data_IF_855774220344
#
_entry.id   IF_855774220344
#
_cell.length_a   1.000
_cell.length_b   1.000
_cell.length_c   1.000
_cell.angle_alpha   90.00
_cell.angle_beta   90.00
_cell.angle_gamma   90.00
#
_symmetry.space_group_name_H-M   'P 1'
#
loop_
_entity.id
_entity.type
_entity.pdbx_description
1 polymer ?
#
# COMPACT_ATOMS: atom_id res chain seq x y z
N UNK A 1 8.05 27.46 -33.15
CA UNK A 1 8.75 27.47 -31.54
C UNK A 1 9.57 26.94 -31.18
N UNK A 2 11.03 26.65 -31.42
CA UNK A 2 11.55 25.55 -31.00
C UNK A 2 12.01 26.08 -29.23
N UNK A 3 11.74 25.40 -28.45
CA UNK A 3 12.11 25.58 -26.82
C UNK A 3 13.11 24.63 -26.40
N UNK A 4 14.18 24.82 -25.91
CA UNK A 4 15.09 24.05 -25.65
C UNK A 4 15.78 24.17 -24.23
N UNK A 5 15.67 23.68 -22.75
CA UNK A 5 16.37 23.83 -21.82
C UNK A 5 17.72 22.75 -21.81
N UNK A 6 18.48 22.66 -21.14
CA UNK A 6 19.84 22.15 -20.67
C UNK A 6 19.83 22.27 -19.13
N UNK A 7 20.05 21.11 -18.64
CA UNK A 7 20.48 20.87 -17.25
C UNK A 7 20.10 22.21 -15.87
N UNK A 8 18.70 22.57 -16.49
CA UNK A 8 17.97 23.33 -15.89
C UNK A 8 17.40 23.19 -14.56
N UNK A 9 17.24 24.17 -13.55
CA UNK A 9 16.43 23.36 -12.20
C UNK A 9 14.99 24.00 -12.54
N UNK A 10 13.68 23.01 -12.42
CA UNK A 10 12.53 23.62 -12.54
C UNK A 10 11.48 23.71 -11.11
N UNK A 11 10.44 24.10 -10.90
CA UNK A 11 10.03 24.69 -9.95
C UNK A 11 8.67 24.64 -10.62
N UNK A 12 7.74 23.53 -10.17
CA UNK A 12 5.98 23.78 -10.78
C UNK A 12 5.00 23.71 -9.82
N UNK A 13 4.35 24.50 -9.89
CA UNK A 13 3.31 24.44 -8.90
C UNK A 13 2.04 24.57 -9.59
N UNK A 14 1.37 23.44 -9.03
CA UNK A 14 -0.29 23.02 -9.35
C UNK A 14 -0.76 22.39 -7.71
N UNK A 15 -2.29 23.62 -7.96
CA UNK A 15 -2.79 23.83 -6.72
C UNK A 15 -2.20 23.72 -5.34
N UNK A 16 -2.43 22.57 -4.36
CA UNK A 16 -1.76 23.05 -3.26
C UNK A 16 -0.26 21.74 -3.27
N UNK A 17 0.16 21.43 -4.68
CA UNK A 17 1.29 20.47 -5.33
C UNK A 17 2.26 21.35 -5.32
N UNK A 18 3.82 20.88 -4.87
CA UNK A 18 5.14 21.92 -5.15
C UNK A 18 6.02 20.48 -5.68
N UNK A 19 6.87 20.58 -6.73
CA UNK A 19 7.69 20.02 -7.30
C UNK A 19 8.83 20.56 -7.71
N UNK A 20 10.39 20.62 -6.65
CA UNK A 20 11.32 20.66 -7.21
C UNK A 20 12.31 20.21 -8.04
N UNK A 21 12.55 20.41 -9.32
CA UNK A 21 12.81 19.16 -9.93
C UNK A 21 14.75 19.50 -10.84
N UNK A 22 15.67 18.57 -10.20
CA UNK A 22 16.81 19.28 -10.91
C UNK A 22 17.47 18.24 -12.33
N UNK A 23 17.93 18.77 -12.62
CA UNK A 23 19.02 18.82 -14.06
C UNK A 23 17.71 18.35 -15.11
N UNK A 24 17.37 19.52 -15.42
CA UNK A 24 15.92 18.97 -16.47
C UNK A 24 16.95 19.64 -17.80
N UNK A 25 16.34 18.46 -18.38
CA UNK A 25 16.12 18.81 -20.19
C UNK A 25 15.03 18.61 -20.49
N UNK A 26 14.51 19.47 -21.01
CA UNK A 26 13.09 19.42 -21.95
C UNK A 26 13.67 20.38 -23.72
N UNK A 27 12.80 20.00 -24.49
CA UNK A 27 12.82 20.14 -25.88
C UNK A 27 11.08 19.80 -25.99
N UNK A 28 11.13 21.43 -27.04
CA UNK A 28 9.58 21.80 -27.24
C UNK A 28 9.30 22.31 -29.03
N UNK A 29 8.52 21.55 -29.47
CA UNK A 29 8.27 22.54 -30.70
C UNK A 29 6.46 22.64 -30.18
N UNK A 30 6.57 24.17 -30.44
CA UNK A 30 5.22 24.98 -30.01
C UNK A 30 5.17 25.32 -30.99
N UNK A 31 3.49 25.32 -31.58
CA UNK A 31 2.59 25.93 -32.29
C UNK A 31 1.23 26.41 -31.97
N UNK A 32 1.57 27.49 -31.17
CA UNK A 32 0.10 27.14 -30.35
C UNK A 32 -1.01 27.79 -31.03
N UNK A 33 -1.42 27.71 -32.65
CA UNK A 33 -2.80 27.63 -33.31
C UNK A 33 -2.80 26.10 -33.64
N UNK A 34 -1.68 24.88 -33.48
CA UNK A 34 -2.25 23.69 -33.83
C UNK A 34 -2.02 22.95 -32.49
N UNK A 35 -0.47 22.60 -32.10
CA UNK A 35 0.06 22.04 -31.33
C UNK A 35 1.32 22.03 -30.40
N UNK A 36 1.52 21.84 -29.71
CA UNK A 36 2.98 21.86 -29.27
C UNK A 36 3.20 20.20 -28.87
N UNK A 37 4.77 19.54 -28.67
CA UNK A 37 5.20 18.69 -28.35
C UNK A 37 6.09 18.85 -27.34
N UNK A 38 6.20 17.59 -26.03
CA UNK A 38 7.30 18.27 -25.28
C UNK A 38 7.95 16.55 -24.98
N UNK A 39 9.38 16.89 -24.51
CA UNK A 39 9.94 15.79 -24.06
C UNK A 39 10.88 16.58 -23.25
N UNK A 40 10.81 16.00 -21.82
CA UNK A 40 11.41 16.29 -20.78
C UNK A 40 12.12 15.32 -19.85
N UNK A 41 13.21 15.39 -19.44
CA UNK A 41 13.66 14.70 -18.45
C UNK A 41 14.24 14.86 -17.55
N UNK A 42 14.25 14.56 -16.05
CA UNK A 42 14.50 15.23 -14.85
C UNK A 42 15.74 14.57 -14.51
N UNK A 43 16.40 15.21 -13.16
CA UNK A 43 17.39 14.16 -12.27
C UNK A 43 15.99 13.62 -11.04
N UNK A 44 17.37 14.22 -10.08
CA UNK A 44 16.25 13.70 -8.70
C UNK A 44 15.31 14.95 -8.91
N UNK A 45 13.18 14.48 -8.45
CA UNK A 45 12.88 15.33 -8.15
C UNK A 45 12.21 15.52 -6.32
N UNK A 46 11.54 16.90 -5.64
CA UNK A 46 11.70 16.74 -4.30
C UNK A 46 10.29 17.76 -4.37
N UNK A 47 10.05 17.90 -3.05
CA UNK A 47 9.23 18.82 -2.57
C UNK A 47 7.26 17.33 -2.33
N UNK A 48 5.99 17.74 -2.89
CA UNK A 48 5.12 17.27 -2.42
C UNK A 48 5.36 15.66 -2.87
N UNK A 49 6.22 14.81 -3.91
CA UNK A 49 6.95 13.32 -3.96
C UNK A 49 8.36 13.78 -3.78
N UNK A 50 9.23 12.91 -3.84
CA UNK A 50 10.73 12.41 -4.10
C UNK A 50 11.30 11.65 -4.39
N UNK A 51 12.07 11.65 -5.75
CA UNK A 51 12.56 10.51 -6.22
C UNK A 51 14.19 10.69 -7.29
N UNK A 52 14.15 9.57 -8.08
CA UNK A 52 15.10 9.49 -9.24
C UNK A 52 14.90 10.50 -10.45
N UNK A 53 13.96 10.44 -10.98
CA UNK A 53 13.69 11.20 -12.56
C UNK A 53 12.29 11.28 -12.46
N UNK A 54 12.05 12.34 -13.39
CA UNK A 54 10.92 12.52 -13.53
C UNK A 54 10.37 12.30 -15.51
N UNK A 55 10.39 11.94 -16.37
CA UNK A 55 10.59 11.47 -17.89
C UNK A 55 8.67 12.16 -18.10
N UNK A 56 8.47 12.83 -19.04
CA UNK A 56 7.12 13.36 -19.73
C UNK A 56 7.46 13.39 -20.95
N UNK A 57 6.55 12.97 -21.92
CA UNK A 57 6.64 13.13 -23.03
C UNK A 57 5.16 13.53 -23.51
N UNK A 58 5.12 13.94 -24.76
CA UNK A 58 3.91 14.29 -24.91
C UNK A 58 3.25 14.64 -26.16
N UNK A 59 1.83 15.45 -26.88
CA UNK A 59 1.66 16.38 -27.26
C UNK A 59 0.55 17.31 -26.43
N UNK A 60 0.34 18.37 -26.72
CA UNK A 60 -0.62 19.03 -26.51
C UNK A 60 -1.81 19.72 -27.55
N UNK A 61 -2.98 19.60 -28.20
CA UNK A 61 -3.80 20.20 -29.27
C UNK A 61 -4.18 21.59 -28.76
N UNK A 62 -3.75 22.79 -29.39
CA UNK A 62 -4.44 24.00 -29.67
C UNK A 62 -5.37 24.01 -30.34
N UNK A 63 -5.70 23.22 -31.19
CA UNK A 63 -6.83 23.34 -32.23
C UNK A 63 -7.93 23.13 -32.43
N UNK A 64 -8.46 22.78 -31.38
CA UNK A 64 -9.46 22.03 -30.98
C UNK A 64 -9.85 22.32 -29.43
N UNK A 65 -11.41 22.87 -29.09
CA UNK A 65 -11.49 23.80 -27.64
C UNK A 65 -11.01 25.08 -26.87
N UNK A 66 -11.71 25.46 -26.27
CA UNK A 66 -11.72 26.43 -25.18
C UNK A 66 -10.37 26.36 -24.33
N UNK A 67 -10.24 25.19 -24.09
CA UNK A 67 -8.52 25.11 -23.27
C UNK A 67 -7.87 23.77 -24.02
N UNK A 68 -6.51 23.67 -24.37
CA UNK A 68 -5.56 22.38 -24.78
C UNK A 68 -6.08 21.65 -23.82
N UNK A 69 -6.24 20.10 -25.16
CA UNK A 69 -6.28 18.74 -25.19
C UNK A 69 -4.67 18.14 -25.06
N UNK A 70 -4.52 17.60 -23.60
CA UNK A 70 -3.37 16.82 -23.26
C UNK A 70 -3.39 15.12 -23.99
N UNK A 71 -2.03 14.69 -24.39
CA UNK A 71 -1.67 12.83 -24.42
C UNK A 71 -0.53 13.20 -23.94
N UNK A 72 -0.17 12.56 -23.02
CA UNK A 72 0.81 12.65 -21.87
C UNK A 72 1.51 11.68 -21.62
N UNK A 73 2.63 11.02 -21.53
CA UNK A 73 3.12 9.75 -21.26
C UNK A 73 4.14 10.48 -19.91
N UNK A 74 4.17 10.18 -18.75
CA UNK A 74 4.49 10.45 -17.68
C UNK A 74 5.05 9.47 -16.78
N UNK A 75 6.44 9.13 -16.54
CA UNK A 75 6.93 8.45 -15.59
C UNK A 75 7.90 8.45 -14.80
N UNK A 76 7.15 8.65 -12.90
CA UNK A 76 7.89 8.85 -12.03
C UNK A 76 8.42 7.53 -11.52
N UNK A 77 10.13 7.64 -11.59
CA UNK A 77 10.93 6.54 -11.41
C UNK A 77 11.63 7.46 -9.63
N UNK A 78 11.76 5.74 -9.22
CA UNK A 78 11.86 5.38 -7.36
C UNK A 78 11.59 6.64 -6.85
N UNK A 79 10.25 6.93 -7.03
CA UNK A 79 9.42 7.59 -5.58
C UNK A 79 9.66 6.86 -4.27
N UNK A 80 10.10 7.76 -3.68
CA UNK A 80 9.82 7.38 -2.05
C UNK A 80 8.73 7.61 -1.48
N UNK A 81 7.80 6.69 -1.13
CA UNK A 81 6.26 6.42 -0.53
C UNK A 81 6.44 7.20 0.94
N UNK A 82 7.61 7.32 1.44
CA UNK A 82 7.48 8.20 2.49
C UNK A 82 7.15 9.80 2.72
N UNK A 83 7.59 10.27 1.33
CA UNK A 83 6.85 11.31 1.36
C UNK A 83 5.70 11.72 1.20
N UNK A 84 4.49 10.72 0.78
CA UNK A 84 3.33 11.08 1.14
C UNK A 84 2.72 10.66 1.97
N UNK A 85 3.63 10.81 3.19
CA UNK A 85 2.81 10.51 4.67
C UNK A 85 1.81 9.77 4.61
N UNK A 86 2.04 8.58 4.38
CA UNK A 86 0.88 7.42 4.38
C UNK A 86 0.86 6.80 5.54
N UNK A 87 1.48 7.67 6.75
CA UNK A 87 1.28 7.20 8.15
C UNK A 87 2.00 5.77 8.39
N UNK A 88 2.67 5.08 7.67
CA UNK A 88 3.96 4.41 7.46
C UNK A 88 5.00 4.30 6.87
N UNK A 89 6.04 4.81 7.27
CA UNK A 89 7.41 4.98 6.75
C UNK A 89 7.71 3.60 6.11
N UNK A 90 7.87 3.85 4.21
CA UNK A 90 8.03 3.12 3.13
C UNK A 90 9.08 3.77 2.58
N UNK A 91 10.30 3.21 2.53
CA UNK A 91 11.24 4.16 1.64
C UNK A 91 11.96 2.79 0.45
N UNK A 92 10.62 2.20 0.39
CA UNK A 92 11.79 1.07 -0.78
C UNK A 92 10.67 2.04 -1.93
N UNK A 93 11.32 2.21 -3.20
CA UNK A 93 11.31 2.48 -4.25
C UNK A 93 10.15 2.09 -5.03
N UNK A 94 9.38 2.88 -5.45
CA UNK A 94 8.09 3.30 -6.71
C UNK A 94 8.51 3.49 -7.57
N UNK A 95 7.90 2.66 -9.07
CA UNK A 95 8.04 3.33 -10.48
C UNK A 95 6.62 3.45 -10.70
N UNK A 96 6.28 4.54 -11.22
CA UNK A 96 5.01 4.34 -11.61
C UNK A 96 5.04 5.82 -13.10
N UNK A 97 4.08 4.29 -14.22
CA UNK A 97 4.42 5.17 -15.76
C UNK A 97 3.16 5.24 -15.89
N UNK A 98 2.61 6.25 -16.70
CA UNK A 98 1.07 6.83 -16.68
C UNK A 98 0.82 7.42 -18.34
N UNK A 99 -0.09 7.28 -19.19
CA UNK A 99 -0.50 8.09 -20.26
C UNK A 99 -1.89 8.94 -19.31
N UNK A 100 -1.50 10.09 -19.54
CA UNK A 100 -2.60 10.77 -19.21
C UNK A 100 -3.31 11.75 -20.25
N UNK A 101 -4.81 12.05 -20.31
CA UNK A 101 -5.54 12.42 -21.48
C UNK A 101 -6.74 13.48 -21.03
N UNK A 102 -6.75 14.40 -22.00
CA UNK A 102 -7.83 15.34 -21.57
C UNK A 102 -7.65 16.78 -21.63
N UNK A 103 -8.33 17.54 -21.55
CA UNK A 103 -8.45 19.13 -20.97
C UNK A 103 -7.52 19.27 -20.25
N UNK A 104 -6.06 20.19 -20.57
CA UNK A 104 -4.94 20.44 -19.51
C UNK A 104 -5.77 20.99 -17.70
N UNK A 105 -6.95 21.19 -17.46
CA UNK A 105 -7.37 21.93 -16.47
C UNK A 105 -8.34 20.78 -15.30
N UNK A 106 -8.46 19.61 -16.50
CA UNK A 106 -9.31 18.36 -15.90
C UNK A 106 -8.59 16.75 -17.13
N UNK A 107 -7.27 16.96 -16.56
CA UNK A 107 -6.47 16.17 -17.30
C UNK A 107 -6.78 14.42 -16.38
N UNK A 108 -7.20 12.90 -16.49
CA UNK A 108 -7.38 11.94 -15.72
C UNK A 108 -6.69 11.06 -17.02
N UNK A 109 -5.85 9.99 -16.60
CA UNK A 109 -5.24 9.31 -17.23
C UNK A 109 -5.48 7.91 -16.35
N UNK A 110 -4.54 6.16 -17.00
CA UNK A 110 -3.72 5.26 -16.43
C UNK A 110 -2.52 4.93 -16.21
N UNK A 111 -2.33 3.96 -15.40
CA UNK A 111 -0.88 3.77 -15.24
C UNK A 111 -0.67 2.47 -14.82
N UNK A 112 0.54 2.39 -14.72
CA UNK A 112 1.03 1.12 -13.84
C UNK A 112 1.87 1.38 -12.89
N UNK A 113 1.51 0.79 -11.56
CA UNK A 113 2.74 0.92 -10.30
C UNK A 113 3.27 -0.46 -10.27
N UNK A 114 4.75 -0.04 -10.22
CA UNK A 114 6.04 -1.20 -9.52
C UNK A 114 6.51 -0.95 -8.47
N UNK A 115 6.86 -2.36 -7.96
CA UNK A 115 8.16 -1.60 -6.53
C UNK A 115 8.90 -3.35 -6.56
N UNK A 116 10.25 -3.37 -7.04
CA UNK A 116 10.46 -4.63 -6.55
C UNK A 116 10.66 -5.49 -5.15
N UNK A 117 10.78 -4.86 -4.40
CA UNK A 117 10.81 -4.65 -2.69
C UNK A 117 9.49 -3.59 -2.05
N UNK A 118 9.08 -4.26 -1.07
CA UNK A 118 8.01 -3.36 -0.06
C UNK A 118 8.24 -3.82 1.35
N UNK A 119 8.54 -3.15 2.08
CA UNK A 119 8.86 -3.65 3.59
C UNK A 119 8.22 -2.57 4.40
N UNK A 120 6.56 -3.20 5.20
CA UNK A 120 6.00 -2.37 6.24
C UNK A 120 6.48 -3.04 7.57
N UNK A 121 6.07 -2.82 8.95
CA UNK A 121 6.92 -3.64 9.83
C UNK A 121 5.73 -5.13 10.16
N UNK A 122 6.62 -6.11 9.87
CA UNK A 122 6.21 -7.05 10.11
C UNK A 122 5.75 -7.88 8.41
N UNK A 123 5.92 -7.08 7.55
CA UNK A 123 5.17 -7.34 6.32
C UNK A 123 6.32 -7.48 5.09
N UNK A 124 7.03 -8.26 4.39
CA UNK A 124 7.84 -7.65 3.29
C UNK A 124 6.89 -8.84 2.18
N UNK A 125 7.31 -7.64 1.08
CA UNK A 125 6.51 -7.75 -0.39
C UNK A 125 7.66 -7.67 -1.44
N UNK A 126 7.52 -8.79 -2.31
CA UNK A 126 8.31 -8.74 -3.40
C UNK A 126 7.17 -8.51 -4.73
N UNK A 127 7.81 -8.13 -5.90
CA UNK A 127 7.63 -8.11 -7.33
C UNK A 127 5.59 -7.36 -7.30
N UNK A 128 6.04 -6.23 -6.60
CA UNK A 128 4.72 -5.84 -6.55
C UNK A 128 4.37 -4.75 -7.50
N UNK A 129 3.58 -5.70 -8.40
CA UNK A 129 2.84 -4.73 -9.53
C UNK A 129 1.04 -4.40 -9.25
N UNK A 130 0.60 -3.02 -10.13
CA UNK A 130 -0.78 -2.64 -9.73
C UNK A 130 -0.80 -1.61 -11.38
N UNK A 131 -2.14 -1.46 -11.54
CA UNK A 131 -2.57 -0.90 -12.11
C UNK A 131 -3.26 0.68 -11.35
N UNK A 132 -3.07 1.62 -12.07
CA UNK A 132 -3.26 2.92 -11.69
C UNK A 132 -4.50 3.76 -12.15
N UNK A 133 -6.02 4.45 -11.70
CA UNK A 133 -6.15 4.91 -12.23
C UNK A 133 -5.92 6.45 -11.73
N UNK A 134 -5.73 7.52 -12.45
CA UNK A 134 -6.00 9.04 -11.91
C UNK A 134 -6.68 10.07 -12.80
N UNK A 135 -7.69 10.50 -11.94
CA UNK A 135 -8.49 11.78 -11.91
C UNK A 135 -8.35 12.50 -11.01
N UNK A 136 -7.52 13.95 -11.00
CA UNK A 136 -7.60 15.27 -10.34
C UNK A 136 -6.73 15.14 -9.39
N UNK A 137 -7.21 14.40 -7.79
CA UNK A 137 -6.39 14.88 -6.63
C UNK A 137 -6.40 12.86 -6.48
N UNK A 138 -7.34 12.11 -7.35
CA UNK A 138 -7.42 10.76 -6.79
C UNK A 138 -6.53 9.57 -7.58
N UNK A 139 -6.12 8.63 -6.70
CA UNK A 139 -5.10 7.67 -7.29
C UNK A 139 -6.57 6.26 -7.10
N UNK A 140 -6.61 5.94 -8.30
CA UNK A 140 -7.32 4.37 -7.23
C UNK A 140 -6.29 3.09 -7.87
N UNK A 141 -6.24 2.18 -6.97
CA UNK A 141 -5.19 1.56 -7.73
C UNK A 141 -6.18 -0.28 -7.49
N UNK A 142 -5.81 -0.98 -8.79
CA UNK A 142 -7.14 -1.74 -8.98
C UNK A 142 -5.32 -3.17 -9.58
N UNK A 143 -6.16 -4.08 -9.09
CA UNK A 143 -5.29 -5.79 -9.85
C UNK A 143 -4.03 -5.50 -8.92
N UNK A 144 -4.00 -4.96 -8.14
CA UNK A 144 -2.35 -5.07 -7.47
C UNK A 144 -2.14 -6.20 -6.78
N UNK A 145 -0.71 -6.84 -6.53
CA UNK A 145 -0.39 -8.27 -6.15
C UNK A 145 0.83 -8.09 -6.12
N UNK A 146 1.07 -8.82 -5.38
CA UNK A 146 2.73 -8.96 -5.06
C UNK A 146 3.07 -10.53 -4.27
N UNK A 147 4.05 -10.82 -4.37
CA UNK A 147 4.59 -12.01 -3.52
C UNK A 147 5.42 -11.91 -2.23
N UNK A 148 4.87 -12.70 -1.20
CA UNK A 148 4.93 -12.25 0.33
C UNK A 148 4.60 -13.46 1.18
N UNK A 149 5.97 -13.75 2.16
CA UNK A 149 6.13 -14.99 3.04
C UNK A 149 5.50 -16.48 1.80
N UNK A 150 6.04 -16.68 1.04
CA UNK A 150 5.82 -17.87 0.16
C UNK A 150 4.62 -17.95 -0.32
N UNK A 151 3.34 -17.28 -0.13
CA UNK A 151 2.38 -16.52 -1.13
C UNK A 151 1.94 -15.47 -1.70
N UNK A 152 0.79 -14.92 -1.98
CA UNK A 152 0.48 -14.17 -2.62
C UNK A 152 -0.49 -12.85 -2.11
N UNK A 153 -0.40 -12.19 -2.40
CA UNK A 153 -1.23 -10.65 -1.86
C UNK A 153 -2.11 -10.46 -3.22
N UNK A 154 -3.29 -10.32 -3.63
CA UNK A 154 -3.72 -9.10 -4.07
C UNK A 154 -4.28 -8.13 -3.54
N UNK A 155 -4.91 -6.68 -3.84
CA UNK A 155 -4.90 -5.66 -3.25
C UNK A 155 -6.30 -4.37 -4.55
N UNK A 156 -6.56 -3.73 -4.07
CA UNK A 156 -6.79 -2.72 -4.23
C UNK A 156 -7.27 -1.48 -2.98
N UNK A 157 -7.27 -0.19 -3.76
CA UNK A 157 -6.96 0.81 -2.82
C UNK A 157 -7.58 2.10 -3.75
N UNK A 158 -7.71 3.24 -2.76
CA UNK A 158 -7.70 4.73 -3.12
C UNK A 158 -6.64 5.47 -2.45
N UNK A 159 -6.29 6.87 -2.97
CA UNK A 159 -5.40 7.42 -2.30
C UNK A 159 -5.69 8.96 -2.54
N UNK A 160 -5.81 9.80 -2.02
CA UNK A 160 -6.24 11.35 -2.43
C UNK A 160 -4.76 12.02 -2.15
N UNK A 161 -4.21 12.49 -3.33
CA UNK A 161 -3.02 13.12 -2.71
C UNK A 161 -3.29 14.92 -2.44
N UNK A 162 -3.93 15.40 -2.22
CA UNK A 162 -4.40 16.77 -1.46
C UNK A 162 -4.45 16.18 0.00
N UNK A 163 -5.82 15.43 0.02
CA UNK A 163 -6.16 15.30 1.54
C UNK A 163 -5.00 13.99 2.36
N UNK A 164 -4.33 13.29 1.53
CA UNK A 164 -3.86 12.24 2.03
C UNK A 164 -4.34 11.36 2.69
N UNK A 165 -5.96 11.33 2.51
CA UNK A 165 -6.39 9.89 2.69
C UNK A 165 -6.54 9.01 2.14
N UNK A 166 -6.32 7.47 2.37
CA UNK A 166 -6.44 6.55 2.00
C UNK A 166 -7.10 5.16 2.63
N UNK A 167 -7.75 4.37 1.54
CA UNK A 167 -8.06 3.05 1.79
C UNK A 167 -7.68 1.98 1.03
N UNK A 168 -7.21 1.28 1.55
CA UNK A 168 -7.07 -0.66 0.83
C UNK A 168 -7.54 -1.11 1.58
N UNK A 169 -8.09 -2.43 0.24
CA UNK A 169 -7.79 -4.24 0.54
C UNK A 169 -7.06 -4.30 0.60
N UNK A 170 -6.65 -5.85 1.11
CA UNK A 170 -5.90 -6.61 0.71
C UNK A 170 -6.52 -8.12 1.23
N UNK A 171 -6.51 -9.29 0.42
CA UNK A 171 -6.32 -10.57 0.74
C UNK A 171 -4.74 -11.13 0.38
N UNK A 172 -4.21 -11.80 1.16
CA UNK A 172 -3.69 -12.80 1.08
C UNK A 172 -3.98 -13.97 1.45
N UNK A 173 -3.29 -15.12 0.35
CA UNK A 173 -3.34 -16.35 0.27
C UNK A 173 -1.74 -17.14 0.33
N UNK A 174 -2.26 -17.87 1.39
CA UNK A 174 -1.18 -18.99 1.54
C UNK A 174 -0.01 -18.87 1.70
N UNK A 175 0.06 -17.67 2.86
CA UNK A 175 1.04 -17.50 3.50
C UNK A 175 1.68 -18.12 4.55
N UNK A 176 2.61 -18.44 4.04
CA UNK A 176 3.85 -19.53 5.32
C UNK A 176 3.80 -18.71 6.56
N UNK A 177 3.19 -19.04 7.74
CA UNK A 177 3.58 -18.77 9.15
C UNK A 177 5.31 -18.78 9.52
N UNK A 178 6.00 -20.14 8.75
CA UNK A 178 7.29 -19.87 9.04
C UNK A 178 8.50 -19.04 8.83
N UNK A 179 7.65 -18.25 7.62
CA UNK A 179 8.06 -17.39 6.29
C UNK A 179 7.93 -16.45 7.51
N UNK A 180 6.94 -15.84 7.83
CA UNK A 180 6.29 -14.87 8.17
C UNK A 180 6.95 -14.04 9.90
N UNK A 181 7.04 -15.35 10.77
CA UNK A 181 7.27 -15.85 11.74
C UNK A 181 8.57 -16.83 12.20
N UNK A 182 9.90 -16.10 11.93
CA UNK A 182 10.72 -16.98 12.20
C UNK A 182 10.71 -17.62 13.89
N UNK A 183 11.25 -18.90 14.04
CA UNK A 183 11.38 -18.87 15.26
C UNK A 183 10.37 -19.46 15.86
N UNK A 184 9.10 -19.07 15.88
CA UNK A 184 7.83 -18.88 16.59
C UNK A 184 7.30 -20.19 16.67
N UNK A 185 8.17 -21.57 16.20
CA UNK A 185 7.47 -22.87 16.11
C UNK A 185 5.82 -22.99 15.57
N UNK A 186 5.76 -22.11 14.62
CA UNK A 186 4.14 -22.33 14.06
C UNK A 186 4.30 -22.33 12.93
N UNK A 187 3.70 -23.97 12.34
CA UNK A 187 4.01 -24.09 10.66
C UNK A 187 2.61 -24.15 10.20
N UNK A 188 2.05 -23.40 9.66
CA UNK A 188 0.96 -23.27 8.78
C UNK A 188 0.66 -22.79 7.39
N UNK A 189 -0.20 -22.53 6.66
CA UNK A 189 -0.61 -21.64 5.66
C UNK A 189 -1.15 -20.74 6.13
N UNK A 190 -1.41 -19.46 6.04
CA UNK A 190 -2.23 -18.97 6.43
C UNK A 190 -2.97 -17.37 5.26
N UNK A 191 -4.69 -17.48 5.57
CA UNK A 191 -4.86 -16.68 4.52
C UNK A 191 -5.47 -15.30 5.29
N UNK A 192 -5.35 -14.55 4.73
CA UNK A 192 -5.42 -13.09 5.29
C UNK A 192 -6.60 -12.25 4.84
N UNK A 193 -7.59 -11.41 4.95
CA UNK A 193 -8.13 -10.46 4.87
C UNK A 193 -7.94 -8.87 5.65
N UNK A 194 -7.64 -8.32 4.91
CA UNK A 194 -6.80 -7.25 5.39
C UNK A 194 -6.87 -5.66 4.92
N UNK A 195 -7.33 -4.50 5.77
CA UNK A 195 -7.93 -3.53 5.79
C UNK A 195 -6.93 -2.44 6.47
N UNK A 196 -6.67 -1.44 5.37
CA UNK A 196 -5.58 -0.08 5.47
C UNK A 196 -6.58 0.75 5.93
N UNK A 197 -6.90 1.93 6.68
CA UNK A 197 -7.34 2.94 6.24
C UNK A 197 -6.37 4.15 6.92
N UNK A 198 -5.96 5.80 6.47
CA UNK A 198 -5.87 6.89 7.02
C UNK A 198 -6.44 7.67 6.88
N UNK A 199 -6.87 8.68 7.56
CA UNK A 199 -7.40 10.33 7.21
C UNK A 199 -6.17 11.67 7.25
N UNK A 200 -5.19 10.80 7.08
CA UNK A 200 -4.25 12.71 6.38
C UNK A 200 -2.85 12.00 7.47
N UNK A 201 -2.67 11.42 7.96
CA UNK A 201 -1.97 11.68 9.59
C UNK A 201 -1.46 10.24 9.94
N UNK A 202 -0.28 9.63 10.33
CA UNK A 202 0.12 8.35 10.86
C UNK A 202 -0.44 7.99 11.74
N UNK A 203 -1.09 9.00 12.86
CA UNK A 203 -2.25 8.57 13.76
C UNK A 203 -3.50 8.36 14.24
N UNK A 204 -3.54 8.39 12.78
CA UNK A 204 -5.55 8.32 12.37
C UNK A 204 -5.12 7.13 10.85
N UNK A 205 -3.99 6.49 11.14
CA UNK A 205 -4.22 5.41 10.48
C UNK A 205 -4.70 3.96 11.35
N UNK A 206 -5.24 2.96 10.83
CA UNK A 206 -5.57 2.09 11.05
C UNK A 206 -5.35 0.55 10.08
N UNK A 207 -5.39 -0.70 11.01
CA UNK A 207 -5.38 -1.99 10.15
C UNK A 207 -6.11 -2.91 10.64
N UNK A 208 -7.13 -3.68 9.91
CA UNK A 208 -7.96 -4.42 10.26
C UNK A 208 -8.41 -5.59 9.48
N UNK A 209 -8.62 -6.89 10.45
CA UNK A 209 -9.05 -7.79 8.95
C UNK A 209 -9.04 -9.05 10.06
N UNK A 210 -8.85 -10.28 8.79
CA UNK A 210 -9.01 -11.51 9.81
C UNK A 210 -8.11 -12.92 8.97
N UNK A 211 -7.89 -13.59 9.96
CA UNK A 211 -7.19 -15.10 9.11
C UNK A 211 -7.52 -16.22 9.64
N UNK A 212 -6.98 -17.18 9.16
CA UNK A 212 -7.54 -18.63 8.96
C UNK A 212 -6.81 -19.10 8.37
N UNK A 213 -6.11 -19.94 9.47
CA UNK A 213 -4.69 -20.78 8.90
C UNK A 213 -5.50 -21.96 8.26
N UNK A 214 -4.87 -23.16 7.43
CA UNK A 214 -5.02 -24.58 7.20
C UNK A 214 -4.49 -25.33 8.68
N UNK A 215 -4.57 -26.81 8.15
CA UNK A 215 -4.04 -27.63 9.32
C UNK A 215 -2.32 -27.23 9.27
N UNK A 216 -2.20 -27.20 10.54
CA UNK A 216 -0.70 -27.34 10.74
C UNK A 216 -0.25 -27.72 11.92
N UNK A 217 0.92 -27.26 12.45
CA UNK A 217 1.64 -27.08 14.16
C UNK A 217 2.27 -26.26 14.56
N UNK A 218 1.80 -26.29 16.13
CA UNK A 218 2.57 -25.52 17.12
C UNK A 218 3.85 -25.89 17.97
N UNK A 219 5.03 -26.26 18.08
CA UNK A 219 5.84 -27.02 17.74
C UNK A 219 6.01 -28.45 17.71
N UNK A 220 5.10 -29.48 18.55
CA UNK A 220 5.12 -30.85 18.36
C UNK A 220 3.48 -31.22 18.55
N UNK A 221 3.13 -30.07 18.45
CA UNK A 221 1.47 -30.07 18.85
C UNK A 221 0.75 -29.69 17.66
N UNK A 222 -0.18 -30.90 16.81
CA UNK A 222 -0.93 -30.83 15.72
C UNK A 222 -2.42 -29.90 15.63
N UNK A 223 -2.43 -28.99 14.92
CA UNK A 223 -3.73 -28.49 14.90
C UNK A 223 -4.85 -28.01 13.53
N UNK A 224 -5.58 -28.42 13.50
CA UNK A 224 -6.73 -28.49 12.16
C UNK A 224 -6.52 -26.97 11.78
N UNK A 225 -6.79 -26.26 12.82
CA UNK A 225 -7.09 -24.80 12.39
C UNK A 225 -6.73 -23.38 13.55
N UNK A 226 -6.45 -22.10 13.15
CA UNK A 226 -6.67 -21.44 13.81
C UNK A 226 -7.06 -20.21 13.16
N UNK A 227 -8.23 -19.40 13.67
CA UNK A 227 -9.06 -18.29 13.33
C UNK A 227 -8.73 -17.39 14.28
N UNK A 228 -8.93 -15.82 13.63
CA UNK A 228 -9.01 -14.85 14.22
C UNK A 228 -9.22 -13.54 13.59
N UNK A 229 -9.53 -12.75 14.30
CA UNK A 229 -9.42 -10.95 13.81
C UNK A 229 -8.59 -10.58 14.35
N UNK A 230 -8.38 -9.27 13.61
CA UNK A 230 -7.45 -8.76 14.28
C UNK A 230 -7.87 -7.34 14.34
N UNK A 231 -7.46 -5.70 14.84
CA UNK A 231 -7.72 -4.63 14.62
C UNK A 231 -6.55 -3.86 15.19
N UNK A 232 -5.44 -3.07 14.71
CA UNK A 232 -4.75 -1.71 15.21
C UNK A 232 -5.22 -0.76 14.80
N UNK A 233 -5.29 0.34 15.84
CA UNK A 233 -5.08 1.41 15.59
C UNK A 233 -4.53 2.33 16.70
N UNK A 234 -3.61 3.40 16.55
CA UNK A 234 -2.42 3.92 16.94
C UNK A 234 -1.70 3.27 18.22
N UNK A 235 -1.04 2.13 18.47
CA UNK A 235 0.09 1.81 19.18
C UNK A 235 -0.92 0.50 20.08
N UNK A 236 -2.26 0.00 19.34
CA UNK A 236 -3.21 -0.55 20.38
C UNK A 236 -3.34 -1.98 18.96
N UNK A 237 -2.32 -2.60 19.75
CA UNK A 237 -3.07 -3.75 18.72
C UNK A 237 -3.80 -5.03 19.22
N UNK A 238 -4.82 -5.23 18.94
CA UNK A 238 -5.80 -5.78 19.49
C UNK A 238 -6.06 -7.42 18.49
N UNK A 239 -6.28 -8.58 19.15
CA UNK A 239 -6.80 -9.88 19.06
C UNK A 239 -7.56 -10.62 18.69
N UNK A 240 -8.99 -10.63 18.67
CA UNK A 240 -10.20 -11.31 19.03
C UNK A 240 -10.97 -12.27 18.54
N UNK A 241 -11.87 -13.03 18.89
CA UNK A 241 -12.53 -14.00 18.19
C UNK A 241 -11.21 -15.55 18.15
N UNK A 242 -10.22 -15.05 18.85
CA UNK A 242 -8.96 -15.75 18.64
C UNK A 242 -9.50 -17.65 18.63
N UNK A 243 -9.62 -18.64 17.94
CA UNK A 243 -10.02 -19.79 18.47
C UNK A 243 -8.67 -20.93 17.09
N UNK A 244 -8.05 -21.91 18.55
CA UNK A 244 -7.45 -22.81 17.81
C UNK A 244 -8.21 -24.23 17.97
N UNK A 245 -8.36 -24.81 17.00
CA UNK A 245 -8.83 -25.94 16.63
C UNK A 245 -8.33 -27.31 16.65
N UNK A 246 -8.22 -27.91 17.83
CA UNK A 246 -7.19 -29.42 17.73
C UNK A 246 -8.44 -30.54 17.09
N UNK A 247 -7.26 -31.62 17.36
CA UNK A 247 -8.61 -33.01 16.82
C UNK A 247 -9.96 -32.89 18.06
N UNK A 248 -9.50 -32.87 19.03
CA UNK A 248 -10.84 -33.23 20.20
C UNK A 248 -11.02 -32.09 21.38
N UNK A 249 -10.52 -30.81 21.17
CA UNK A 249 -10.56 -29.61 21.55
C UNK A 249 -10.22 -28.81 21.01
N UNK A 250 -10.57 -27.59 21.44
CA UNK A 250 -10.35 -26.00 21.14
C UNK A 250 -10.38 -25.13 22.14
N UNK A 251 -9.84 -24.42 21.87
CA UNK A 251 -9.16 -23.21 22.91
C UNK A 251 -9.11 -21.42 22.36
N UNK A 252 -10.06 -20.84 22.40
CA UNK A 252 -10.33 -19.62 22.24
C UNK A 252 -10.02 -18.61 23.50
N UNK A 253 -9.91 -17.42 22.53
CA UNK A 253 -9.94 -16.12 23.68
C UNK A 253 -10.41 -15.01 23.22
N UNK A 254 -11.13 -14.06 23.60
CA UNK A 254 -11.57 -12.94 22.94
C UNK A 254 -10.98 -11.58 23.18
N UNK A 255 -9.82 -11.68 23.39
CA UNK A 255 -8.69 -10.53 23.58
C UNK A 255 -7.19 -10.82 23.66
N UNK A 256 -6.43 -11.22 22.85
CA UNK A 256 -4.74 -10.96 23.38
C UNK A 256 -4.76 -9.14 22.58
N UNK A 257 -4.19 -8.21 23.26
CA UNK A 257 -4.44 -6.60 23.11
C UNK A 257 -2.87 -6.53 23.51
N UNK A 258 -1.86 -5.75 22.86
CA UNK A 258 -1.17 -4.89 23.07
C UNK A 258 -0.96 -3.47 22.87
N UNK A 259 -1.23 -3.19 24.02
CA UNK A 259 -1.12 -1.57 24.08
C UNK A 259 0.20 -0.73 24.86
N UNK A 260 1.00 0.35 23.85
CA UNK A 260 1.62 0.77 24.36
C UNK A 260 3.16 0.03 24.99
N UNK A 261 3.42 -1.29 24.00
CA UNK A 261 4.23 -2.80 24.18
C UNK A 261 4.10 -3.41 25.43
N UNK A 262 2.58 -3.33 26.08
CA UNK A 262 2.17 -4.29 27.62
C UNK A 262 1.20 -4.97 26.49
N UNK A 263 1.61 -6.47 26.94
CA UNK A 263 0.61 -6.97 26.77
C UNK A 263 -0.40 -7.78 27.71
N UNK A 264 -1.45 -7.51 27.09
CA UNK A 264 -2.92 -7.84 27.80
C UNK A 264 -3.72 -9.56 27.08
N UNK A 265 -3.87 -10.44 28.26
CA UNK A 265 -4.60 -11.54 28.08
C UNK A 265 -5.72 -11.75 28.67
N UNK A 266 -6.62 -11.52 27.58
CA UNK A 266 -7.78 -11.96 28.02
C UNK A 266 -7.71 -13.34 29.03
N UNK A 267 -8.95 -13.99 29.51
CA UNK A 267 -8.77 -15.48 30.24
C UNK A 267 -9.18 -16.57 28.62
N UNK A 268 -8.59 -17.33 29.04
CA UNK A 268 -8.27 -18.56 27.94
C UNK A 268 -9.09 -19.82 28.09
N UNK A 269 -10.20 -19.88 27.43
CA UNK A 269 -11.47 -21.54 26.96
C UNK A 269 -10.95 -22.31 26.82
N UNK A 270 -11.23 -23.36 27.37
CA UNK A 270 -10.84 -24.67 26.64
C UNK A 270 -12.14 -25.29 26.57
N UNK A 271 -12.66 -25.58 25.05
CA UNK A 271 -13.72 -27.03 24.60
C UNK A 271 -13.57 -27.98 24.72
N UNK A 272 -14.35 -28.74 24.60
CA UNK A 272 -14.43 -29.97 24.10
C UNK A 272 -14.79 -30.37 23.26
N UNK A 273 -14.69 -31.65 22.32
CA UNK A 273 -15.29 -31.49 20.70
C UNK A 273 -16.39 -31.43 20.56
N UNK A 274 -17.64 -30.99 21.57
CA UNK A 274 -18.74 -31.20 21.64
C UNK A 274 -19.18 -29.58 22.46
N UNK A 275 -18.47 -28.99 22.43
CA UNK A 275 -18.48 -27.08 22.78
C UNK A 275 -18.45 -27.04 24.32
N UNK A 276 -18.63 -28.30 24.82
CA UNK A 276 -18.56 -28.27 26.63
C UNK A 276 -17.28 -27.72 27.09
N UNK A 277 -17.97 -26.43 28.05
CA UNK A 277 -16.63 -26.01 28.77
C UNK A 277 -15.92 -26.91 29.15
N UNK A 278 -14.15 -27.03 29.18
CA UNK A 278 -13.45 -28.03 29.89
C UNK A 278 -12.87 -26.93 31.02
N UNK A 279 -12.52 -26.05 31.20
CA UNK A 279 -12.14 -25.06 31.94
C UNK A 279 -11.74 -23.44 31.43
N UNK A 280 -11.05 -22.64 32.08
CA UNK A 280 -11.01 -20.99 31.71
C UNK A 280 -9.87 -20.92 32.50
N UNK A 281 -8.90 -20.20 31.79
CA UNK A 281 -7.17 -20.46 32.75
C UNK A 281 -7.43 -18.46 32.70
N UNK A 282 -7.90 -17.77 33.61
CA UNK A 282 -7.37 -16.90 34.06
C UNK A 282 -5.83 -16.01 33.73
N UNK A 283 -5.37 -15.45 32.69
CA UNK A 283 -3.96 -15.27 32.80
C UNK A 283 -3.68 -13.93 33.19
N UNK A 284 -3.17 -13.84 34.75
CA UNK A 284 -2.99 -12.77 35.14
C UNK A 284 -2.36 -11.66 34.53
N UNK A 285 -3.03 -10.16 35.00
CA UNK A 285 -2.09 -9.44 34.80
C UNK A 285 -0.51 -9.17 35.28
N UNK A 286 0.71 -9.69 34.36
CA UNK A 286 1.97 -8.72 34.67
C UNK A 286 1.89 -7.62 33.80
#
# INVERSE_FOLDING_TARGET
MELKFENCRMEVFHKGRHYLLSRVNLASDINTDKAMTIDARTGSFGGTMIGSSVNLKGKVDFASDEVPVGDLQLSFVDVDPSSLDLGINIYDKMTMDSHLTGPLNDISGEGRLQMGELHIPGLYFQDVEGKIHYDGAKLDFQDVTASVYGGRLQAEGTYDLDTRYYQIHGVGRNLQAAQALPKSHLYCNVDVDLNLASKGTSRETTAYGSFVSGEGRYRIMPFKRITGKFNQAYRDLQFYDVAIEFAGFSVATDALQIKDKKLTLSPINLKDSLGNDITTIDVGRE
#
